data_IF_617721262572
#
_entry.id   IF_617721262572
#
_cell.length_a   1.000
_cell.length_b   1.000
_cell.length_c   1.000
_cell.angle_alpha   90.00
_cell.angle_beta   90.00
_cell.angle_gamma   90.00
#
_symmetry.space_group_name_H-M   'P 1'
#
loop_
_entity.id
_entity.type
_entity.pdbx_description
1 polymer ?
#
# COMPACT_ATOMS: atom_id res chain seq x y z
N UNK A 1 7.78 -22.61 -6.91
CA UNK A 1 6.59 -22.39 -7.03
C UNK A 1 6.89 -20.55 -6.30
N UNK A 2 6.82 -19.49 -6.96
CA UNK A 2 7.42 -18.50 -6.44
C UNK A 2 5.99 -17.90 -5.07
N UNK A 3 6.12 -18.61 -4.05
CA UNK A 3 4.55 -17.35 -2.99
C UNK A 3 4.90 -16.12 -3.14
N UNK A 4 4.07 -15.27 -3.30
CA UNK A 4 4.30 -13.94 -2.87
C UNK A 4 4.76 -13.32 -1.09
N UNK A 5 5.61 -13.10 -1.60
CA UNK A 5 6.57 -13.23 0.19
C UNK A 5 6.60 -11.27 -0.05
N UNK A 6 6.62 -10.74 1.24
CA UNK A 6 6.42 -9.43 2.04
C UNK A 6 7.92 -8.43 0.99
N UNK A 7 8.81 -8.97 0.96
CA UNK A 7 10.03 -8.76 0.03
C UNK A 7 9.84 -8.69 -1.83
N UNK A 8 8.94 -9.35 -2.67
CA UNK A 8 8.57 -9.02 -3.97
C UNK A 8 7.23 -7.82 -3.88
N UNK A 9 6.42 -8.13 -3.11
CA UNK A 9 5.21 -6.84 -2.87
C UNK A 9 6.05 -5.66 -2.60
N UNK A 10 6.96 -5.83 -2.00
CA UNK A 10 8.15 -4.57 -1.37
C UNK A 10 8.63 -3.81 -2.37
N UNK A 11 9.26 -4.95 -3.53
CA UNK A 11 10.05 -4.27 -4.46
C UNK A 11 9.13 -4.08 -5.25
N UNK A 12 7.62 -4.60 -5.82
CA UNK A 12 6.35 -3.85 -6.55
C UNK A 12 6.16 -2.67 -6.05
N UNK A 13 6.01 -2.70 -5.02
CA UNK A 13 5.57 -1.21 -3.96
C UNK A 13 6.92 -0.19 -4.23
N UNK A 14 7.77 -0.40 -4.73
CA UNK A 14 8.96 0.31 -4.87
C UNK A 14 9.11 1.37 -6.17
N UNK A 15 8.63 0.38 -7.04
CA UNK A 15 8.40 1.16 -8.51
C UNK A 15 7.16 2.20 -8.17
N UNK A 16 7.23 2.09 -7.26
CA UNK A 16 5.92 3.45 -6.97
C UNK A 16 6.64 4.69 -6.23
N UNK A 17 6.83 5.78 -6.88
CA UNK A 17 7.36 6.87 -6.08
C UNK A 17 6.85 8.05 -6.35
N UNK A 18 7.12 8.65 -4.90
CA UNK A 18 6.85 9.61 -4.18
C UNK A 18 6.59 10.69 -5.10
N UNK A 19 5.72 11.43 -5.93
CA UNK A 19 6.35 12.71 -6.92
C UNK A 19 7.29 14.33 -5.54
N UNK A 20 6.55 13.99 -4.44
CA UNK A 20 6.58 14.95 -3.42
C UNK A 20 8.34 14.68 -2.93
N UNK A 21 8.39 14.11 -2.75
CA UNK A 21 9.63 13.29 -2.06
C UNK A 21 10.83 12.77 -2.68
N UNK A 22 10.42 12.10 -4.08
CA UNK A 22 11.15 11.84 -4.93
C UNK A 22 11.65 10.65 -4.81
N UNK A 23 11.11 9.72 -3.92
CA UNK A 23 11.34 8.64 -2.97
C UNK A 23 10.44 7.71 -3.31
N UNK A 24 10.58 6.36 -3.10
CA UNK A 24 9.29 5.28 -2.76
C UNK A 24 8.32 5.33 -1.53
N UNK A 25 7.38 5.22 -1.92
CA UNK A 25 6.59 4.90 -0.66
C UNK A 25 6.85 3.90 0.66
N UNK A 26 7.87 2.81 -0.08
CA UNK A 26 8.25 1.85 0.71
C UNK A 26 9.23 2.20 1.48
N UNK A 27 10.21 2.98 0.99
CA UNK A 27 11.70 3.76 1.77
C UNK A 27 11.27 5.07 2.51
N UNK A 28 10.14 5.75 1.98
CA UNK A 28 9.85 6.30 2.79
C UNK A 28 8.72 6.08 3.98
N UNK A 29 8.49 4.73 4.12
CA UNK A 29 7.62 4.12 5.50
C UNK A 29 6.41 4.24 5.40
N UNK A 30 6.03 5.01 4.73
CA UNK A 30 4.16 5.37 4.21
C UNK A 30 3.54 3.70 4.77
N UNK A 31 4.31 2.55 4.01
CA UNK A 31 3.65 1.51 3.80
C UNK A 31 3.61 1.03 5.30
N UNK A 32 2.44 0.82 6.16
CA UNK A 32 2.26 0.25 7.54
C UNK A 32 0.91 -0.76 7.26
N UNK A 33 1.67 -2.18 8.39
CA UNK A 33 1.14 -3.33 8.56
C UNK A 33 0.64 -4.04 6.73
N UNK A 34 1.68 -4.17 6.39
CA UNK A 34 1.88 -4.76 5.28
C UNK A 34 1.31 -6.40 5.58
N UNK A 35 1.07 -7.17 5.10
CA UNK A 35 0.94 -8.78 5.03
C UNK A 35 0.11 -9.58 4.29
N UNK A 36 0.84 -10.45 3.76
CA UNK A 36 0.49 -11.59 3.31
C UNK A 36 0.15 -12.71 3.27
N UNK A 37 -0.77 -13.13 3.33
CA UNK A 37 -1.54 -13.86 3.44
C UNK A 37 -2.19 -14.65 2.28
N UNK A 38 -1.57 -15.73 1.93
CA UNK A 38 -2.40 -16.93 0.82
C UNK A 38 -2.83 -15.71 -1.06
N UNK A 39 -1.43 -15.18 -1.01
CA UNK A 39 -1.67 -14.39 -1.98
C UNK A 39 -2.84 -13.10 -1.93
N UNK A 40 -3.13 -12.93 -0.90
CA UNK A 40 -3.87 -11.66 -0.58
C UNK A 40 -2.68 -10.87 0.12
N UNK A 41 -2.90 -9.76 -0.47
CA UNK A 41 -1.72 -7.96 -0.33
C UNK A 41 -2.74 -7.22 0.47
N UNK A 42 -2.32 -7.10 1.86
CA UNK A 42 -3.18 -6.14 2.43
C UNK A 42 -2.06 -4.91 3.04
N UNK A 43 -2.23 -3.79 2.89
CA UNK A 43 -1.24 -2.76 3.64
C UNK A 43 -1.95 -1.46 3.55
N UNK A 44 -1.60 -0.90 4.91
CA UNK A 44 -2.05 0.64 4.75
C UNK A 44 -1.08 1.76 4.33
N UNK A 45 -1.43 3.05 3.63
CA UNK A 45 -0.53 4.32 3.43
C UNK A 45 -1.57 5.19 4.30
N UNK A 46 -0.38 5.42 5.20
CA UNK A 46 -0.61 6.74 6.07
C UNK A 46 0.00 7.55 5.33
N UNK A 47 -0.99 8.65 5.16
CA UNK A 47 -0.59 9.88 4.17
C UNK A 47 -1.06 10.64 4.85
N UNK A 48 -0.56 12.17 4.78
CA UNK A 48 -1.47 13.33 5.57
C UNK A 48 -2.63 13.96 4.15
N UNK A 49 -3.58 14.23 5.11
CA UNK A 49 -4.43 14.33 4.24
C UNK A 49 -4.61 15.37 2.69
N UNK A 50 -3.48 16.51 3.07
CA UNK A 50 -2.87 17.31 2.11
C UNK A 50 -2.53 16.53 0.68
N UNK A 51 -1.83 15.26 0.85
CA UNK A 51 -1.02 14.41 -0.13
C UNK A 51 -2.11 13.75 -0.35
N UNK A 52 -3.43 13.07 0.22
CA UNK A 52 -4.51 12.18 -0.22
C UNK A 52 -4.63 12.75 -1.48
N UNK A 53 -4.93 13.37 -2.41
CA UNK A 53 -5.14 14.11 -3.15
C UNK A 53 -4.21 13.57 -4.58
N UNK A 54 -3.01 13.96 -4.07
CA UNK A 54 -1.82 13.37 -4.70
C UNK A 54 -1.21 11.95 -5.18
N UNK A 55 -2.10 11.40 -3.57
CA UNK A 55 -1.83 10.07 -3.59
C UNK A 55 -2.88 9.05 -4.27
N UNK A 56 -3.76 9.87 -4.57
CA UNK A 56 -4.93 9.06 -5.27
C UNK A 56 -4.20 7.69 -6.33
N UNK A 57 -3.50 8.90 -7.01
CA UNK A 57 -3.14 7.86 -8.81
C UNK A 57 -1.78 7.02 -8.01
N UNK A 58 -1.32 7.38 -7.06
CA UNK A 58 -0.07 6.46 -6.18
C UNK A 58 -0.63 5.07 -5.46
N UNK A 59 -2.10 5.30 -5.22
CA UNK A 59 -2.38 4.12 -4.48
C UNK A 59 -3.22 3.56 -5.01
N UNK A 60 -3.65 3.87 -6.39
CA UNK A 60 -4.17 2.57 -7.13
C UNK A 60 -2.80 2.25 -8.25
N UNK A 61 -1.66 2.94 -8.42
CA UNK A 61 -0.72 2.13 -8.58
C UNK A 61 0.49 1.15 -7.81
N UNK A 62 0.19 1.64 -6.57
CA UNK A 62 0.51 0.23 -5.63
C UNK A 62 -0.15 -0.76 -5.47
N UNK A 63 -1.62 -0.82 -5.34
CA UNK A 63 -2.30 -1.63 -5.74
C UNK A 63 -1.96 -2.46 -7.19
N UNK A 64 -2.75 -2.06 -8.16
CA UNK A 64 -1.89 -2.51 -9.15
C UNK A 64 -0.37 -3.10 -9.44
N UNK A 65 0.75 -2.70 -8.78
CA UNK A 65 1.72 -3.21 -8.84
C UNK A 65 1.68 -4.43 -7.65
N UNK A 66 1.16 -4.16 -6.65
CA UNK A 66 1.32 -5.47 -5.68
C UNK A 66 0.53 -6.22 -6.30
N UNK A 67 -0.88 -6.24 -7.20
CA UNK A 67 -1.94 -7.54 -7.58
C UNK A 67 -0.93 -8.08 -8.92
N UNK A 68 -0.23 -7.17 -9.50
CA UNK A 68 1.18 -7.46 -10.80
C UNK A 68 1.81 -8.53 -9.96
N UNK A 69 2.38 -9.07 -9.13
CA UNK A 69 3.33 -9.92 -8.23
C UNK A 69 2.84 -11.37 -8.93
N UNK A 70 3.87 -12.04 -9.14
CA UNK A 70 3.32 -13.34 -9.04
C UNK A 70 3.12 -14.28 -8.07
N UNK A 71 2.03 -14.68 -7.62
CA UNK A 71 1.48 -14.99 -6.41
C UNK A 71 0.26 -14.45 -5.78
N UNK A 72 0.32 -13.10 -5.80
CA UNK A 72 -0.98 -12.38 -5.53
C UNK A 72 -1.98 -12.39 -6.08
N UNK A 73 -2.98 -13.08 -5.51
CA UNK A 73 -4.72 -13.22 -5.99
C UNK A 73 -5.77 -11.96 -5.83
N UNK A 74 -5.04 -11.31 -4.85
CA UNK A 74 -5.51 -9.64 -4.68
C UNK A 74 -4.66 -8.87 -3.75
N UNK A 75 -5.09 -7.73 -4.19
CA UNK A 75 -4.01 -6.75 -3.48
C UNK A 75 -5.23 -5.23 -2.76
N UNK A 76 -4.93 -5.22 -1.37
CA UNK A 76 -5.70 -4.10 -0.57
C UNK A 76 -4.56 -2.91 -0.28
N UNK A 77 -4.94 -1.79 -1.18
CA UNK A 77 -4.28 -0.53 -0.77
C UNK A 77 -5.38 0.11 0.33
N UNK A 78 -5.13 0.06 1.41
CA UNK A 78 -5.95 1.30 2.15
C UNK A 78 -5.60 3.01 2.55
N UNK A 79 -5.78 3.82 1.79
CA UNK A 79 -5.32 5.27 1.90
C UNK A 79 -5.63 5.44 3.47
N UNK A 80 -4.97 6.05 4.31
CA UNK A 80 -5.14 6.59 5.64
C UNK A 80 -4.76 7.90 5.61
N UNK A 81 -6.08 8.38 4.59
CA UNK A 81 -5.64 10.20 4.83
C UNK A 81 -6.53 10.81 6.51
N UNK A 82 -5.49 10.84 7.39
CA UNK A 82 -6.52 11.57 8.57
C UNK A 82 -7.96 11.13 8.63
N UNK A 83 -8.27 10.19 8.72
CA UNK A 83 -9.20 10.07 9.53
C UNK A 83 -8.97 9.28 11.23
N UNK A 84 -9.16 9.83 12.27
CA UNK A 84 -8.66 9.08 13.63
C UNK A 84 -9.41 8.06 13.36
N UNK A 85 -9.40 6.56 13.13
CA UNK A 85 -10.14 4.98 13.03
C UNK A 85 -11.38 5.35 14.03
N UNK A 86 -12.12 5.62 12.84
CA UNK A 86 -13.74 5.43 13.41
C UNK A 86 -13.30 4.45 14.13
N UNK A 87 -13.08 4.15 15.16
CA UNK A 87 -13.74 3.31 16.46
C UNK A 87 -15.08 2.60 16.05
N UNK A 88 -14.72 1.22 16.21
CA UNK A 88 -16.50 0.84 15.66
C UNK A 88 -17.41 0.81 16.38
N UNK A 89 -17.68 2.04 16.23
CA UNK A 89 -19.36 2.23 16.69
C UNK A 89 -19.87 1.06 16.94
N UNK A 90 -19.88 -0.11 18.39
CA UNK A 90 -20.98 -0.57 18.93
C UNK A 90 -21.89 -0.08 19.69
N UNK A 91 -23.08 0.27 19.10
CA UNK A 91 -24.19 -0.60 20.12
C UNK A 91 -24.65 -1.75 19.62
#
# INVERSE_FOLDING_TARGET
MTEATEAAVREALATVRDPESGRDIVSLGMVQGLKVRDGLVAFALEVPRERAERMEPIRRAAEKAAAGVPGVLNATAVLTAHRPAAQPARP
#
